data_IF_078436516755
#
_entry.id   IF_078436516755
#
_cell.length_a   1.000
_cell.length_b   1.000
_cell.length_c   1.000
_cell.angle_alpha   90.00
_cell.angle_beta   90.00
_cell.angle_gamma   90.00
#
_symmetry.space_group_name_H-M   'P 1'
#
loop_
_entity.id
_entity.type
_entity.pdbx_description
1 polymer ?
#
# COMPACT_ATOMS: atom_id res chain seq x y z
N UNK A 1 -16.89 -11.46 11.23
CA UNK A 1 -15.61 -10.92 11.11
C UNK A 1 -15.35 -9.90 11.09
N UNK A 2 -14.58 -9.28 12.21
CA UNK A 2 -14.78 -7.49 12.14
C UNK A 2 -13.65 -7.64 10.91
N UNK A 3 -14.04 -5.73 10.23
CA UNK A 3 -13.83 -5.63 8.98
C UNK A 3 -12.46 -5.02 9.02
N UNK A 4 -12.36 -4.47 9.95
CA UNK A 4 -11.24 -2.79 9.82
C UNK A 4 -9.73 -3.31 10.75
N UNK A 5 -10.01 -4.29 12.02
CA UNK A 5 -9.32 -4.54 12.95
C UNK A 5 -9.31 -3.65 13.63
N UNK A 6 -8.59 -3.31 15.20
CA UNK A 6 -8.59 -1.99 15.97
C UNK A 6 -7.56 -0.67 14.99
N UNK A 7 -8.50 0.06 15.42
CA UNK A 7 -7.96 1.65 14.98
C UNK A 7 -8.50 2.66 16.00
N UNK A 8 -7.93 3.98 16.02
CA UNK A 8 -8.43 5.16 17.28
C UNK A 8 -9.18 5.37 16.54
N UNK A 9 -8.98 6.35 15.10
CA UNK A 9 -9.60 7.21 14.20
C UNK A 9 -9.91 6.81 12.75
N UNK A 10 -10.84 7.12 11.93
CA UNK A 10 -10.65 7.01 10.67
C UNK A 10 -11.20 8.84 9.84
N UNK A 11 -9.81 8.74 9.32
CA UNK A 11 -10.16 10.37 8.25
C UNK A 11 -10.47 10.51 7.04
N UNK A 12 -10.82 11.23 5.67
CA UNK A 12 -10.37 11.61 4.86
C UNK A 12 -9.31 12.22 4.59
N UNK A 13 -7.88 12.19 3.94
CA UNK A 13 -7.28 12.90 3.75
C UNK A 13 -6.19 13.39 2.64
N UNK A 14 -5.66 14.16 2.33
CA UNK A 14 -4.78 14.78 1.25
C UNK A 14 -3.73 15.61 1.22
N UNK A 15 -2.77 14.83 0.79
CA UNK A 15 -1.52 15.96 0.92
C UNK A 15 -2.15 17.38 0.08
N UNK A 16 -1.36 18.72 0.93
CA UNK A 16 -1.26 19.76 0.61
C UNK A 16 -0.35 20.58 -0.13
N UNK A 17 1.11 18.97 -0.66
CA UNK A 17 1.68 19.53 -1.59
C UNK A 17 1.18 19.41 -3.24
N UNK A 18 1.28 20.64 -3.84
CA UNK A 18 0.88 20.01 -5.57
C UNK A 18 1.68 19.45 -6.02
N UNK A 19 3.27 19.06 -5.81
CA UNK A 19 3.81 18.60 -6.51
C UNK A 19 3.79 16.80 -6.04
N UNK A 20 3.64 16.48 -4.81
CA UNK A 20 3.33 15.16 -4.25
C UNK A 20 1.72 14.24 -4.96
N UNK A 21 1.25 15.24 -5.16
CA UNK A 21 -0.53 15.35 -5.47
C UNK A 21 -0.50 14.94 -6.90
N UNK A 22 0.49 15.75 -7.69
CA UNK A 22 0.49 15.63 -9.21
C UNK A 22 0.84 14.09 -9.91
N UNK A 23 1.72 13.37 -8.84
CA UNK A 23 2.24 11.89 -8.92
C UNK A 23 1.64 10.84 -8.13
N UNK A 24 0.80 11.26 -7.22
CA UNK A 24 0.60 10.43 -6.57
C UNK A 24 -0.56 9.46 -7.37
N UNK A 25 -0.95 8.16 -6.46
CA UNK A 25 -2.07 7.47 -7.07
C UNK A 25 -3.59 8.09 -6.74
N UNK A 26 -3.47 8.37 -5.65
CA UNK A 26 -4.70 9.05 -4.69
C UNK A 26 -4.43 10.70 -4.31
N UNK A 27 -4.20 10.38 -2.56
CA UNK A 27 -4.21 11.82 -1.79
C UNK A 27 -2.99 12.03 -1.64
N UNK A 28 -1.88 11.00 -1.75
CA UNK A 28 -0.55 11.16 -1.81
C UNK A 28 -0.05 11.20 -0.36
N UNK A 29 -0.84 10.24 0.24
CA UNK A 29 -0.60 9.81 2.01
C UNK A 29 0.89 9.98 2.49
N UNK A 30 1.24 8.38 1.39
CA UNK A 30 2.81 7.79 1.97
C UNK A 30 3.98 8.89 1.38
N UNK A 31 3.43 9.30 0.56
CA UNK A 31 5.04 10.20 -0.10
C UNK A 31 4.86 11.16 1.08
N UNK A 32 4.07 11.92 1.21
CA UNK A 32 3.95 13.29 2.07
C UNK A 32 4.00 13.18 3.28
N UNK A 33 3.87 11.54 3.79
CA UNK A 33 4.62 11.13 5.03
C UNK A 33 5.76 11.19 5.30
N UNK A 34 6.09 10.07 4.19
CA UNK A 34 7.77 10.66 4.36
C UNK A 34 8.82 11.44 3.59
N UNK A 35 8.09 12.30 3.15
CA UNK A 35 9.05 13.57 2.80
C UNK A 35 8.89 14.18 4.25
N UNK A 36 7.80 14.26 4.68
CA UNK A 36 7.95 15.25 5.55
C UNK A 36 8.67 14.73 7.21
N UNK A 37 8.78 13.38 7.48
CA UNK A 37 9.35 12.48 8.18
C UNK A 37 10.95 12.76 8.12
N UNK A 38 11.39 12.77 6.28
CA UNK A 38 12.74 13.07 6.41
C UNK A 38 12.97 14.47 6.72
N UNK A 39 12.57 15.22 5.99
CA UNK A 39 12.75 16.70 6.03
C UNK A 39 12.57 17.18 7.69
N UNK A 40 11.84 16.82 8.71
CA UNK A 40 11.90 17.20 9.92
C UNK A 40 12.73 15.92 11.08
N UNK A 41 13.37 15.10 10.49
CA UNK A 41 14.42 14.27 11.04
C UNK A 41 13.46 13.11 11.78
N UNK A 42 12.23 13.30 11.56
CA UNK A 42 11.45 11.60 12.31
C UNK A 42 12.02 10.75 11.35
N UNK A 43 12.32 10.75 10.26
CA UNK A 43 13.24 9.54 9.74
C UNK A 43 13.97 9.60 8.78
N UNK A 44 15.41 8.65 9.11
CA UNK A 44 16.61 9.15 8.31
C UNK A 44 16.26 8.32 6.83
N UNK A 45 15.33 7.37 6.45
CA UNK A 45 15.26 6.48 5.40
C UNK A 45 14.10 6.04 5.48
N UNK A 46 13.59 5.46 4.16
CA UNK A 46 12.06 4.87 3.79
C UNK A 46 12.11 3.52 2.95
N UNK A 47 11.54 2.82 3.35
CA UNK A 47 11.59 1.85 1.88
C UNK A 47 10.47 1.82 1.27
N UNK A 48 10.02 2.32 0.12
CA UNK A 48 9.34 1.86 -1.25
C UNK A 48 9.40 1.74 -2.08
N UNK A 49 8.10 1.44 -2.72
CA UNK A 49 8.25 0.62 -4.13
C UNK A 49 8.27 1.59 -5.30
N UNK A 50 9.70 1.13 -6.17
CA UNK A 50 10.14 2.19 -6.88
C UNK A 50 9.63 1.58 -8.42
N UNK A 51 9.71 2.36 -9.09
CA UNK A 51 9.28 1.36 -10.94
C UNK A 51 10.64 1.28 -12.00
N UNK A 52 10.98 0.27 -12.08
CA UNK A 52 12.32 0.14 -13.11
C UNK A 52 11.91 -0.27 -14.34
N UNK A 53 12.58 -0.14 -15.70
CA UNK A 53 11.54 -0.52 -16.84
C UNK A 53 10.74 -1.46 -16.86
N UNK A 54 9.78 -1.35 -17.81
CA UNK A 54 8.80 -2.49 -18.10
C UNK A 54 7.85 -2.15 -17.33
N UNK A 55 7.99 -0.91 -16.28
CA UNK A 55 6.70 -0.66 -15.09
C UNK A 55 6.97 -2.14 -14.10
N UNK A 56 8.13 -2.17 -13.96
CA UNK A 56 8.56 -3.18 -13.00
C UNK A 56 8.31 -2.51 -11.65
N UNK A 57 7.76 -3.22 -10.57
CA UNK A 57 7.90 -3.02 -9.60
C UNK A 57 9.18 -3.53 -8.23
N UNK A 58 10.67 -2.69 -7.88
CA UNK A 58 11.06 -3.05 -6.76
C UNK A 58 11.81 -1.94 -5.51
N UNK A 59 12.01 -2.68 -4.87
CA UNK A 59 12.07 -1.99 -3.23
C UNK A 59 13.15 -1.00 -3.81
N UNK A 60 12.85 -0.31 -2.96
CA UNK A 60 14.00 1.29 -2.89
C UNK A 60 13.99 1.65 -1.77
N UNK A 61 15.54 1.84 -1.24
CA UNK A 61 15.70 2.47 0.31
C UNK A 61 15.96 4.04 -0.24
N UNK A 62 15.35 4.97 -0.11
CA UNK A 62 14.79 6.55 -0.38
C UNK A 62 15.62 6.96 0.73
N UNK A 63 16.79 8.34 1.32
CA UNK A 63 17.24 8.97 1.84
C UNK A 63 16.62 10.84 1.31
N UNK A 64 16.56 10.59 0.73
CA UNK A 64 15.90 11.87 -0.04
C UNK A 64 14.44 12.29 -0.46
N UNK A 65 13.68 13.50 -0.11
CA UNK A 65 12.26 14.09 -0.91
C UNK A 65 12.14 13.35 -1.85
N UNK A 66 13.36 13.40 -2.74
CA UNK A 66 12.80 13.33 -4.85
C UNK A 66 13.01 11.72 -4.84
N UNK A 67 13.94 10.99 -4.27
CA UNK A 67 13.35 10.07 -4.18
C UNK A 67 12.46 8.87 -3.79
N UNK A 68 12.07 9.40 -2.57
CA UNK A 68 10.85 9.44 -2.25
C UNK A 68 9.52 9.81 -3.33
N UNK A 69 9.39 10.62 -3.92
CA UNK A 69 8.17 10.80 -4.86
C UNK A 69 8.24 10.38 -6.58
N UNK A 70 10.01 10.07 -6.46
CA UNK A 70 10.25 8.93 -7.92
C UNK A 70 9.30 8.05 -7.64
N UNK A 71 9.22 7.46 -6.44
CA UNK A 71 8.42 5.98 -6.22
C UNK A 71 7.33 6.18 -6.30
N UNK A 72 6.43 7.06 -6.72
CA UNK A 72 5.14 7.46 -6.00
C UNK A 72 4.03 7.18 -7.75
N UNK A 73 2.86 6.24 -7.01
CA UNK A 73 2.08 5.71 -7.64
C UNK A 73 2.31 4.25 -7.29
N UNK A 74 0.75 3.85 -7.84
CA UNK A 74 0.88 2.25 -7.91
C UNK A 74 1.26 1.35 -8.61
N UNK A 75 1.57 0.47 -8.40
CA UNK A 75 2.06 -0.66 -8.86
C UNK A 75 1.64 -2.24 -9.18
N UNK A 76 0.83 -2.55 -9.68
CA UNK A 76 -0.12 -4.07 -9.38
C UNK A 76 0.34 -5.44 -9.77
N UNK A 77 2.05 -5.50 -8.76
CA UNK A 77 2.94 -6.13 -8.85
C UNK A 77 3.25 -6.43 -8.29
N UNK A 78 3.81 -7.85 -7.76
CA UNK A 78 4.97 -7.79 -6.02
C UNK A 78 5.90 -7.18 -6.42
N UNK A 79 6.16 -6.35 -5.06
CA UNK A 79 7.45 -5.40 -4.82
C UNK A 79 7.55 -5.86 -3.61
N UNK A 80 8.74 -7.07 -3.03
CA UNK A 80 9.31 -7.30 -1.94
C UNK A 80 9.84 -6.18 -1.09
N UNK A 81 9.36 -5.51 -0.70
CA UNK A 81 9.84 -4.48 0.43
C UNK A 81 10.25 -4.39 1.63
N UNK A 82 10.19 -5.48 2.04
CA UNK A 82 10.38 -6.12 3.39
C UNK A 82 12.15 -6.84 3.08
N UNK A 83 12.66 -7.15 1.74
CA UNK A 83 13.85 -7.79 1.78
C UNK A 83 14.88 -6.77 1.29
N UNK A 84 14.86 -5.35 1.71
CA UNK A 84 15.88 -4.43 1.70
C UNK A 84 15.77 -3.64 3.16
N UNK A 85 15.20 -4.28 3.85
CA UNK A 85 15.07 -3.88 5.57
C UNK A 85 16.40 -3.91 6.26
N UNK A 86 17.28 -5.10 6.17
CA UNK A 86 18.26 -5.33 6.73
C UNK A 86 19.07 -4.21 6.07
N UNK A 87 19.27 -4.34 4.78
CA UNK A 87 20.14 -3.45 4.29
C UNK A 87 20.10 -1.93 4.13
N UNK A 88 19.10 -1.60 4.54
CA UNK A 88 18.74 -0.38 5.21
C UNK A 88 19.09 0.48 6.64
N UNK A 89 19.06 -1.05 7.50
CA UNK A 89 19.70 -0.71 8.70
C UNK A 89 21.47 -0.65 8.96
N UNK A 90 21.76 -1.97 7.84
CA UNK A 90 23.41 -2.59 7.88
C UNK A 90 24.14 -1.02 6.40
N UNK A 91 23.81 -1.49 5.53
CA UNK A 91 24.44 -0.42 4.44
C UNK A 91 24.15 0.47 4.60
N UNK A 92 23.39 1.47 4.98
CA UNK A 92 22.82 2.35 4.81
C UNK A 92 22.59 3.07 6.44
N UNK A 93 23.26 2.96 7.48
CA UNK A 93 23.16 2.54 8.56
C UNK A 93 21.61 3.95 9.48
N UNK A 94 20.71 2.92 8.96
CA UNK A 94 19.13 4.19 9.04
C UNK A 94 18.90 3.75 10.20
N UNK A 95 18.73 4.39 10.98
CA UNK A 95 18.00 4.58 12.70
C UNK A 95 16.92 4.82 13.03
N UNK A 96 16.41 5.41 12.26
CA UNK A 96 14.91 5.68 12.31
C UNK A 96 14.11 5.17 10.87
N UNK A 97 13.82 3.87 10.23
CA UNK A 97 12.93 3.86 9.05
C UNK A 97 11.55 3.64 8.84
N UNK A 98 11.76 4.60 7.76
CA UNK A 98 10.03 4.28 7.39
C UNK A 98 10.03 3.33 6.46
N UNK A 99 8.50 2.58 6.37
CA UNK A 99 8.78 1.16 5.83
C UNK A 99 7.03 1.56 5.37
N UNK A 100 6.60 1.34 3.63
CA UNK A 100 5.39 1.39 3.29
C UNK A 100 5.06 -0.47 2.91
N UNK A 101 3.98 -1.15 3.12
CA UNK A 101 3.86 -2.16 2.76
C UNK A 101 2.19 -2.44 2.42
N UNK A 102 1.81 -3.25 1.49
CA UNK A 102 0.72 -4.19 1.61
C UNK A 102 0.38 -4.77 2.76
N UNK A 103 -1.15 -5.11 2.90
CA UNK A 103 -1.21 -6.10 4.30
C UNK A 103 -0.51 -7.14 4.70
N UNK A 104 0.21 -8.20 3.72
CA UNK A 104 0.77 -8.88 3.95
C UNK A 104 2.41 -8.43 4.82
N UNK A 105 2.81 -7.64 4.31
CA UNK A 105 4.37 -7.09 4.03
C UNK A 105 3.83 -6.08 5.52
N UNK A 106 3.25 -5.79 5.73
CA UNK A 106 3.02 -4.96 7.60
C UNK A 106 2.38 -6.47 7.93
N UNK A 107 2.00 -7.29 8.15
CA UNK A 107 2.07 -8.26 8.99
C UNK A 107 3.73 -9.11 9.26
N UNK A 108 4.26 -9.06 7.72
CA UNK A 108 5.88 -9.39 7.76
C UNK A 108 6.62 -8.59 9.15
N UNK A 109 6.29 -7.31 8.79
CA UNK A 109 7.42 -6.42 9.62
C UNK A 109 6.67 -6.62 10.75
N UNK A 110 5.64 -6.60 11.22
CA UNK A 110 5.28 -6.82 13.02
C UNK A 110 5.61 -8.15 13.38
N UNK A 111 5.72 -9.10 12.63
CA UNK A 111 6.10 -10.61 13.01
C UNK A 111 7.77 -10.47 13.08
N UNK A 112 8.04 -9.99 12.36
CA UNK A 112 9.41 -9.52 12.51
C UNK A 112 9.77 -8.60 14.01
N UNK A 113 9.19 -7.08 14.12
CA UNK A 113 9.27 -6.68 15.44
C UNK A 113 9.52 -7.64 16.48
N UNK A 114 8.48 -8.48 16.76
CA UNK A 114 8.08 -9.35 17.67
C UNK A 114 8.79 -10.96 17.91
N UNK A 115 9.53 -11.27 16.69
CA UNK A 115 10.33 -12.05 16.95
C UNK A 115 11.61 -12.32 15.46
N UNK A 116 12.76 -10.98 16.47
CA UNK A 116 13.43 -10.93 15.18
C UNK A 116 14.93 -11.46 14.53
N UNK A 117 14.31 -13.32 14.61
CA UNK A 117 14.88 -14.15 13.69
C UNK A 117 15.52 -13.56 12.55
N UNK A 118 17.19 -13.46 12.62
CA UNK A 118 17.76 -13.37 11.46
C UNK A 118 17.55 -11.77 11.15
N UNK A 119 17.54 -10.94 12.21
CA UNK A 119 17.50 -9.39 12.08
C UNK A 119 17.63 -8.53 13.11
N UNK A 120 18.78 -9.57 13.96
CA UNK A 120 19.69 -8.49 15.19
C UNK A 120 19.52 -7.20 15.12
N UNK A 121 18.96 -6.16 15.70
CA UNK A 121 18.79 -4.98 15.87
C UNK A 121 18.09 -4.31 14.66
N UNK A 122 17.93 -4.61 14.24
CA UNK A 122 16.58 -4.20 12.99
C UNK A 122 15.40 -3.62 13.45
N UNK A 123 14.99 -4.82 14.16
CA UNK A 123 13.34 -4.35 14.92
C UNK A 123 13.00 -2.95 15.20
N UNK A 124 13.96 -2.52 16.27
CA UNK A 124 14.09 -1.58 16.92
C UNK A 124 13.95 -0.11 16.04
N UNK A 125 14.39 0.07 15.00
CA UNK A 125 14.69 0.81 14.01
C UNK A 125 14.00 1.26 13.31
N UNK A 126 12.79 0.60 13.32
CA UNK A 126 11.33 0.50 12.08
C UNK A 126 10.80 1.69 13.05
N UNK A 127 10.73 2.43 12.75
CA UNK A 127 10.28 4.07 13.30
C UNK A 127 8.45 3.96 13.00
N UNK A 128 8.36 4.33 11.84
CA UNK A 128 7.12 4.45 11.26
C UNK A 128 6.85 3.03 9.96
N UNK A 129 5.28 2.13 10.14
CA UNK A 129 4.58 0.88 9.53
C UNK A 129 3.84 1.67 8.41
N UNK A 130 3.67 2.29 7.66
CA UNK A 130 2.18 2.55 6.55
C UNK A 130 2.37 1.38 5.71
N UNK A 131 0.63 1.21 6.45
CA UNK A 131 -0.11 0.10 5.48
C UNK A 131 -0.85 1.36 3.78
N UNK A 132 -0.97 0.00 2.70
CA UNK A 132 -1.92 0.20 1.83
C UNK A 132 -2.91 -0.61 1.75
N UNK A 133 -4.12 -0.24 1.34
CA UNK A 133 -5.37 -1.27 1.13
C UNK A 133 -4.84 -2.05 0.11
N UNK A 134 -4.88 -2.92 -0.26
CA UNK A 134 -5.16 -4.04 -1.01
C UNK A 134 -5.55 -5.15 -0.99
N UNK A 135 -6.55 -5.28 -1.98
CA UNK A 135 -7.86 -6.49 -1.92
C UNK A 135 -6.65 -8.08 -2.34
N UNK A 136 -5.67 -7.72 -3.89
CA UNK A 136 -4.94 -8.98 -4.38
C UNK A 136 -3.76 -7.86 -4.86
N UNK A 137 -2.90 -8.91 -5.49
CA UNK A 137 -1.71 -8.66 -6.57
C UNK A 137 -1.62 -9.01 -7.36
N UNK A 138 -0.39 -9.19 -8.41
CA UNK A 138 -0.13 -10.06 -9.86
C UNK A 138 1.10 -10.30 -9.67
N UNK A 139 1.67 -11.26 -10.10
CA UNK A 139 2.84 -11.57 -10.41
C UNK A 139 3.14 -10.28 -11.66
N UNK A 140 4.15 -10.50 -11.75
CA UNK A 140 4.57 -9.23 -13.35
C UNK A 140 4.10 -10.21 -14.32
N UNK A 141 4.67 -11.33 -14.67
CA UNK A 141 3.65 -11.79 -15.84
C UNK A 141 2.41 -11.55 -16.40
N UNK A 142 1.91 -11.71 -15.40
CA UNK A 142 0.52 -11.55 -15.56
C UNK A 142 -0.42 -10.59 -15.08
N UNK A 143 0.34 -9.30 -14.35
CA UNK A 143 0.24 -7.38 -15.15
C UNK A 143 0.41 -7.74 -16.58
N UNK A 144 1.69 -7.66 -16.59
CA UNK A 144 2.13 -7.75 -18.29
C UNK A 144 0.99 -8.26 -19.21
N UNK A 145 0.33 -9.56 -19.20
CA UNK A 145 -0.55 -10.42 -19.94
C UNK A 145 -1.45 -9.23 -19.53
N UNK A 146 -2.04 -8.34 -18.85
CA UNK A 146 -3.14 -7.94 -18.56
C UNK A 146 -3.48 -6.59 -19.33
N UNK A 147 -1.90 -6.30 -19.27
CA UNK A 147 -1.77 -4.64 -19.86
C UNK A 147 -1.68 -4.89 -21.65
N UNK A 148 -0.64 -6.23 -21.76
CA UNK A 148 -0.38 -5.93 -23.26
C UNK A 148 -1.62 -6.96 -24.19
N UNK A 149 -1.89 -7.76 -24.18
CA UNK A 149 -2.83 -8.65 -24.24
C UNK A 149 -4.60 -7.84 -24.43
N UNK A 150 -4.45 -7.33 -22.80
CA UNK A 150 -6.18 -6.76 -22.77
C UNK A 150 -6.09 -5.16 -23.46
N UNK A 151 -5.51 -4.60 -22.80
CA UNK A 151 -5.26 -3.46 -22.78
C UNK A 151 -4.62 -2.87 -24.14
N UNK A 152 -3.83 -3.27 -24.82
CA UNK A 152 -3.16 -3.38 -25.80
C UNK A 152 -1.87 -2.45 -25.43
N UNK A 153 -1.40 -1.72 -24.57
CA UNK A 153 -0.45 -0.94 -24.82
C UNK A 153 0.82 -1.78 -23.98
N UNK A 154 1.63 -1.02 -24.51
CA UNK A 154 3.02 -2.06 -24.56
C UNK A 154 3.48 -1.65 -22.72
N UNK A 155 4.04 -2.56 -22.13
CA UNK A 155 4.92 -1.91 -20.84
C UNK A 155 5.92 -0.46 -20.52
N UNK A 156 6.62 -0.42 -21.38
CA UNK A 156 7.25 0.11 -21.25
C UNK A 156 6.59 2.22 -21.58
N UNK A 157 4.96 1.76 -22.36
CA UNK A 157 4.47 3.15 -22.69
C UNK A 157 3.53 3.17 -21.15
N UNK A 158 3.49 2.58 -20.35
CA UNK A 158 2.21 2.86 -19.49
C UNK A 158 3.23 3.77 -18.37
N UNK A 159 2.15 4.68 -18.47
CA UNK A 159 2.40 6.25 -17.16
C UNK A 159 2.12 5.44 -15.75
N UNK A 160 0.34 5.31 -15.65
CA UNK A 160 -0.50 4.91 -14.71
C UNK A 160 -1.04 3.75 -14.69
N UNK A 161 -1.15 2.76 -13.89
CA UNK A 161 -2.49 1.91 -13.56
C UNK A 161 -3.14 2.37 -12.58
N UNK A 162 -4.66 1.59 -12.59
CA UNK A 162 -5.40 1.68 -11.02
C UNK A 162 -6.59 1.03 -10.95
N UNK A 163 -6.67 0.53 -10.33
CA UNK A 163 -8.09 -0.97 -9.89
C UNK A 163 -9.47 0.02 -9.38
N UNK A 164 -10.44 0.34 -10.01
CA UNK A 164 -11.67 0.70 -9.26
C UNK A 164 -13.10 0.75 -10.38
N UNK A 165 -13.98 1.01 -9.56
CA UNK A 165 -15.46 0.91 -10.34
C UNK A 165 -15.78 -0.30 -10.90
N UNK A 166 -15.31 -1.36 -10.32
CA UNK A 166 -14.95 -2.74 -11.29
C UNK A 166 -14.30 -2.94 -12.68
N UNK A 167 -12.95 -2.32 -13.02
CA UNK A 167 -12.38 -2.15 -14.09
C UNK A 167 -10.74 -2.03 -13.46
N UNK A 168 -9.75 -2.54 -14.17
CA UNK A 168 -8.10 -2.34 -13.97
C UNK A 168 -8.14 -1.30 -15.54
N UNK A 169 -7.12 0.26 -14.82
CA UNK A 169 -7.44 0.73 -16.02
C UNK A 169 -5.89 0.75 -16.34
N UNK A 170 -5.63 1.94 -17.15
CA UNK A 170 -4.16 1.77 -17.45
C UNK A 170 -4.37 2.87 -18.53
N UNK A 171 -3.23 3.67 -18.22
CA UNK A 171 -3.15 5.23 -18.94
C UNK A 171 -1.82 4.96 -19.51
N UNK A 172 -1.78 5.22 -20.61
CA UNK A 172 -0.53 5.51 -21.25
C UNK A 172 0.15 6.67 -21.53
N UNK A 173 1.97 6.87 -21.30
CA UNK A 173 2.40 8.52 -21.56
C UNK A 173 1.90 8.72 -22.88
N UNK A 174 1.35 8.17 -23.87
CA UNK A 174 0.78 9.06 -24.91
C UNK A 174 -0.66 9.77 -24.49
N UNK A 175 -1.43 9.44 -23.50
CA UNK A 175 -2.41 10.02 -23.05
C UNK A 175 -3.81 8.72 -23.23
N UNK A 176 -3.31 7.08 -24.08
CA UNK A 176 -4.33 6.58 -24.07
C UNK A 176 -4.73 6.17 -22.74
N UNK A 177 -6.30 5.45 -22.64
CA UNK A 177 -7.10 5.57 -21.04
C UNK A 177 -7.57 4.09 -21.84
N UNK A 178 -7.29 3.35 -21.51
CA UNK A 178 -7.89 1.20 -21.51
C UNK A 178 -8.38 0.97 -20.40
N UNK A 179 -9.29 0.49 -20.02
CA UNK A 179 -10.16 0.20 -19.24
C UNK A 179 -10.36 -1.39 -19.43
N UNK A 180 -10.27 -2.74 -18.83
CA UNK A 180 -10.24 -4.20 -18.58
C UNK A 180 -10.97 -4.51 -17.28
N UNK A 181 -11.90 -5.24 -17.69
CA UNK A 181 -13.40 -5.47 -16.93
C UNK A 181 -12.07 -7.04 -15.68
N UNK A 182 -12.99 -6.40 -14.31
CA UNK A 182 -12.04 -7.25 -13.47
C UNK A 182 -11.94 -8.44 -13.60
N UNK A 183 -13.38 -8.98 -14.09
CA UNK A 183 -13.34 -10.23 -14.40
C UNK A 183 -12.43 -11.25 -14.81
N UNK A 184 -12.16 -10.39 -16.46
CA UNK A 184 -10.86 -11.06 -17.03
C UNK A 184 -9.47 -11.13 -16.58
N UNK A 185 -9.07 -10.32 -15.23
CA UNK A 185 -7.84 -10.51 -13.98
C UNK A 185 -7.85 -11.31 -13.61
N UNK A 186 -9.16 -12.17 -12.53
CA UNK A 186 -8.71 -13.16 -11.69
C UNK A 186 -8.04 -14.04 -12.24
N UNK A 187 -7.98 -14.49 -13.32
CA UNK A 187 -6.90 -15.57 -13.47
C UNK A 187 -5.33 -15.14 -13.06
N UNK A 188 -5.31 -14.10 -13.41
CA UNK A 188 -3.75 -13.44 -13.30
C UNK A 188 -3.33 -12.93 -11.73
N UNK A 189 -4.33 -13.37 -10.85
CA UNK A 189 -3.72 -12.87 -9.67
C UNK A 189 -3.05 -14.11 -8.88
N UNK A 190 -2.08 -13.34 -7.84
CA UNK A 190 -1.10 -14.16 -7.08
C UNK A 190 -1.95 -15.47 -6.49
N UNK A 191 -1.91 -16.75 -6.75
CA UNK A 191 -2.86 -17.69 -5.55
C UNK A 191 -2.63 -17.20 -4.03
N UNK A 192 -1.55 -16.54 -3.58
CA UNK A 192 -1.22 -16.67 -2.34
C UNK A 192 -1.96 -15.88 -1.65
N UNK A 193 -2.89 -14.91 -2.64
CA UNK A 193 -3.56 -13.82 -2.25
C UNK A 193 -4.89 -14.14 -2.04
N UNK A 194 -5.28 -15.45 -2.01
CA UNK A 194 -6.94 -16.38 -1.82
C UNK A 194 -6.80 -16.75 -0.50
N UNK A 195 -5.58 -16.24 0.22
CA UNK A 195 -5.44 -16.87 1.52
C UNK A 195 -5.95 -15.23 2.23
N UNK A 196 -5.89 -14.88 2.10
CA UNK A 196 -5.65 -13.24 2.83
C UNK A 196 -6.34 -12.77 3.69
N UNK A 197 -6.45 -12.75 4.84
CA UNK A 197 -7.64 -12.11 5.79
C UNK A 197 -7.21 -10.81 5.82
N UNK A 198 -6.71 -9.79 5.45
CA UNK A 198 -6.30 -7.99 6.03
C UNK A 198 -6.69 -7.75 4.55
N UNK A 199 -7.44 -6.54 4.38
CA UNK A 199 -7.72 -5.36 3.21
C UNK A 199 -7.06 -3.93 3.63
N UNK A 200 -7.03 -3.92 4.80
CA UNK A 200 -7.02 -2.37 5.68
C UNK A 200 -5.47 -2.73 6.32
N UNK A 201 -4.68 -3.17 5.95
CA UNK A 201 -3.43 -3.33 6.59
C UNK A 201 -3.34 -3.01 8.33
N UNK A 202 -3.93 -3.91 8.64
CA UNK A 202 -4.46 -4.07 10.24
C UNK A 202 -3.73 -3.91 11.39
N UNK A 203 -2.15 -4.21 10.88
CA UNK A 203 -1.42 -3.81 12.03
C UNK A 203 -0.12 -2.91 11.60
N UNK A 204 -0.70 -2.10 10.74
CA UNK A 204 0.00 -0.43 10.49
C UNK A 204 -0.11 0.45 11.77
N UNK A 205 0.90 1.26 11.27
CA UNK A 205 0.70 2.41 12.34
C UNK A 205 -0.13 3.50 12.16
N UNK A 206 -0.02 3.37 10.67
CA UNK A 206 -1.33 4.32 9.67
C UNK A 206 -1.22 3.45 8.22
N UNK A 207 -2.71 3.31 7.91
CA UNK A 207 -3.11 2.53 6.77
C UNK A 207 -3.91 3.22 6.20
N UNK A 208 -3.90 3.52 4.31
CA UNK A 208 -4.17 4.53 3.83
C UNK A 208 -4.68 3.43 2.32
N UNK A 209 -5.94 4.41 1.75
CA UNK A 209 -5.87 3.81 0.38
C UNK A 209 -7.21 4.23 -0.23
N UNK A 210 -7.41 4.43 -1.33
CA UNK A 210 -8.54 4.95 -2.34
C UNK A 210 -10.05 4.85 -1.69
N UNK A 211 -10.63 3.71 -1.78
CA UNK A 211 -11.97 3.03 -1.32
C UNK A 211 -11.99 4.09 -0.19
N UNK A 212 -13.35 4.49 -0.30
CA UNK A 212 -14.21 4.99 1.14
C UNK A 212 -13.91 6.84 1.07
N UNK A 213 -13.31 7.60 -0.13
CA UNK A 213 -12.67 8.95 -0.27
C UNK A 213 -12.96 9.20 -1.73
N UNK A 214 -13.24 10.84 -2.38
CA UNK A 214 -13.49 10.74 -3.64
C UNK A 214 -12.03 10.79 -4.42
N UNK A 215 -12.22 10.88 -5.45
CA UNK A 215 -10.84 10.82 -6.77
C UNK A 215 -10.08 11.94 -5.83
N UNK A 216 -8.57 11.72 -5.64
CA UNK A 216 -7.63 12.78 -5.14
C UNK A 216 -7.80 12.89 -3.84
N UNK A 217 -8.25 11.75 -3.10
CA UNK A 217 -8.36 11.65 -1.27
C UNK A 217 -7.83 10.10 -1.34
N UNK A 218 -7.79 9.98 0.15
CA UNK A 218 -7.68 8.60 0.61
C UNK A 218 -8.28 8.62 1.86
N UNK A 219 -8.80 7.42 2.16
CA UNK A 219 -9.21 7.10 3.19
C UNK A 219 -8.05 6.18 4.28
N UNK A 220 -7.75 6.94 5.29
CA UNK A 220 -6.74 6.38 6.51
C UNK A 220 -7.28 6.65 7.60
N UNK A 221 -6.64 4.93 8.37
CA UNK A 221 -6.98 4.51 9.62
C UNK A 221 -5.83 4.48 10.51
N UNK A 222 -5.46 5.67 11.69
CA UNK A 222 -4.74 5.82 12.61
C UNK A 222 -4.94 4.41 13.33
N UNK A 223 -4.14 3.98 13.44
CA UNK A 223 -4.05 2.37 14.17
C UNK A 223 -3.64 2.40 16.21
N UNK A 224 -1.66 3.45 15.85
CA UNK A 224 -1.38 3.15 17.04
C UNK A 224 -1.33 4.97 17.76
N UNK A 225 -0.83 4.78 18.90
CA UNK A 225 -0.15 5.90 19.22
C UNK A 225 1.00 6.68 18.38
N UNK A 226 1.47 5.86 18.12
CA UNK A 226 2.41 6.51 17.29
C UNK A 226 2.14 6.63 15.82
N UNK A 227 0.96 6.20 15.20
CA UNK A 227 0.35 6.60 14.39
C UNK A 227 0.16 7.88 14.11
N UNK A 228 -0.52 8.15 15.39
CA UNK A 228 -1.53 9.17 15.89
C UNK A 228 -0.38 10.49 16.21
N UNK A 229 0.43 10.29 16.75
CA UNK A 229 1.23 11.44 17.18
C UNK A 229 1.89 11.93 15.66
N UNK A 230 2.70 11.15 14.74
CA UNK A 230 2.79 10.99 13.30
C UNK A 230 1.99 12.35 12.53
N UNK A 231 0.52 11.60 12.62
CA UNK A 231 -0.72 12.35 11.85
C UNK A 231 -1.01 13.61 11.93
N UNK A 232 -1.04 14.07 13.84
CA UNK A 232 -0.79 15.15 14.58
C UNK A 232 -0.41 16.10 14.14
N UNK A 233 1.28 15.79 14.05
CA UNK A 233 2.52 16.61 13.44
C UNK A 233 1.83 17.12 11.65
N UNK A 234 2.06 15.94 11.09
CA UNK A 234 1.95 16.39 9.62
C UNK A 234 0.59 17.19 9.44
N UNK A 235 -0.59 16.86 10.55
CA UNK A 235 -1.94 18.09 10.26
C UNK A 235 -1.41 19.62 10.65
N UNK A 236 -0.75 19.75 12.01
CA UNK A 236 -0.31 20.32 12.51
C UNK A 236 0.84 21.42 12.03
N UNK A 237 1.41 20.90 10.98
CA UNK A 237 2.69 21.50 10.08
C UNK A 237 1.36 21.72 8.54
N UNK A 238 0.51 21.66 8.47
CA UNK A 238 -0.23 22.05 7.40
C UNK A 238 0.09 21.30 5.74
N UNK A 239 0.65 19.95 5.86
CA UNK A 239 1.39 18.70 5.18
C UNK A 239 0.05 18.38 4.78
N UNK A 240 -1.10 17.85 5.49
CA UNK A 240 -2.27 17.56 4.86
C UNK A 240 -3.48 18.70 5.12
N UNK A 241 -4.29 17.84 4.11
CA UNK A 241 -6.11 18.79 4.56
C UNK A 241 -6.89 17.18 4.65
N UNK A 242 -7.66 17.21 5.96
CA UNK A 242 -8.38 16.39 6.14
C UNK A 242 -9.29 16.60 6.45
N UNK A 243 -10.71 15.65 6.35
CA UNK A 243 -11.96 15.66 6.91
C UNK A 243 -12.72 14.34 7.55
N UNK A 244 -13.56 14.75 8.63
CA UNK A 244 -14.19 13.58 9.01
C UNK A 244 -14.80 12.42 8.35
N UNK A 245 -14.62 11.27 8.07
CA UNK A 245 -14.67 10.11 6.92
C UNK A 245 -16.34 10.09 7.55
N UNK A 246 -17.14 10.49 8.10
CA UNK A 246 -18.54 10.16 7.88
C UNK A 246 -19.16 11.61 7.44
N UNK A 247 -18.52 12.70 7.00
CA UNK A 247 -18.84 12.86 6.26
C UNK A 247 -18.08 13.12 4.43
N UNK A 248 -17.98 11.90 4.63
CA UNK A 248 -17.61 11.93 2.91
C UNK A 248 -17.92 10.52 2.84
N UNK A 249 -18.36 10.72 1.40
CA UNK A 249 -19.39 9.64 0.47
C UNK A 249 -17.94 8.93 -0.45
N UNK A 250 -18.25 7.44 -0.72
CA UNK A 250 -18.96 6.71 -0.55
C UNK A 250 -18.67 6.35 1.27
N UNK A 251 -17.74 6.60 1.71
CA UNK A 251 -17.61 6.31 3.48
C UNK A 251 -17.01 4.99 3.85
N UNK A 252 -17.25 4.97 5.07
CA UNK A 252 -16.44 3.76 5.82
C UNK A 252 -17.83 2.59 5.18
N UNK A 253 -19.20 2.27 4.52
CA UNK A 253 -19.53 1.29 4.61
C UNK A 253 -19.16 0.96 3.31
N UNK A 254 -18.44 1.54 2.05
CA UNK A 254 -18.06 0.87 1.33
C UNK A 254 -16.88 -0.33 1.16
N UNK A 255 -16.23 0.70 2.21
CA UNK A 255 -14.57 -0.15 2.56
C UNK A 255 -14.91 -1.42 3.78
N UNK A 256 -16.33 -1.55 4.33
CA UNK A 256 -16.66 -2.43 5.01
C UNK A 256 -16.95 -3.75 4.69
N UNK A 257 -17.89 -3.21 3.15
CA UNK A 257 -18.27 -4.53 2.30
C UNK A 257 -16.79 -5.05 1.68
N UNK A 258 -16.23 -4.42 1.30
CA UNK A 258 -15.40 -4.95 0.46
C UNK A 258 -13.73 -5.51 1.48
N UNK A 259 -13.71 -4.95 2.66
CA UNK A 259 -13.12 -5.59 3.30
C UNK A 259 -13.89 -7.09 4.01
N UNK A 260 -14.93 -7.08 4.10
CA UNK A 260 -15.68 -8.30 4.60
C UNK A 260 -15.98 -9.56 3.44
N UNK A 261 -16.20 -9.25 2.22
CA UNK A 261 -16.03 -9.39 1.18
C UNK A 261 -14.84 -10.30 0.81
N UNK A 262 -13.81 -9.69 1.08
CA UNK A 262 -11.90 -10.48 0.77
C UNK A 262 -12.24 -11.38 1.99
N UNK A 263 -12.29 -10.99 3.51
CA UNK A 263 -12.57 -12.27 4.65
C UNK A 263 -13.53 -13.07 4.44
N UNK A 264 -14.50 -13.41 3.76
CA UNK A 264 -15.68 -14.31 3.19
C UNK A 264 -15.14 -15.29 2.22
N UNK A 265 -14.54 -14.69 1.00
CA UNK A 265 -14.10 -15.44 -0.28
C UNK A 265 -12.97 -15.76 0.48
N UNK A 266 -11.92 -15.91 0.85
CA UNK A 266 -10.65 -16.19 1.32
C UNK A 266 -10.65 -17.14 2.69
N UNK A 267 -11.49 -17.02 3.37
CA UNK A 267 -12.37 -17.96 4.74
C UNK A 267 -12.64 -19.01 3.77
N UNK A 268 -13.38 -19.46 2.72
CA UNK A 268 -13.89 -20.25 1.99
C UNK A 268 -12.53 -20.93 1.44
N UNK A 269 -11.49 -20.68 1.07
CA UNK A 269 -10.32 -20.85 0.11
C UNK A 269 -9.84 -21.40 1.38
N UNK A 270 -9.63 -21.62 2.71
CA UNK A 270 -8.92 -21.63 3.77
C UNK A 270 -9.49 -22.92 3.94
N UNK A 271 -10.43 -23.04 4.26
CA UNK A 271 -11.41 -24.36 4.58
C UNK A 271 -11.48 -25.45 3.72
N UNK A 272 -11.19 -24.93 2.38
CA UNK A 272 -11.19 -25.74 1.23
C UNK A 272 -9.55 -26.42 1.30
N UNK A 273 -8.39 -25.60 1.58
CA UNK A 273 -7.83 -26.05 1.42
C UNK A 273 -7.28 -26.81 2.81
N UNK A 274 -7.86 -26.64 4.12
CA UNK A 274 -7.62 -27.29 5.07
C UNK A 274 -8.50 -29.02 4.49
N UNK A 275 -9.51 -28.83 4.26
CA UNK A 275 -10.08 -30.03 3.86
C UNK A 275 -9.03 -31.17 2.56
N UNK A 276 -8.35 -30.30 1.50
CA UNK A 276 -7.64 -31.11 1.36
C UNK A 276 -6.62 -31.17 1.56
N UNK A 277 -6.23 -31.00 2.50
CA UNK A 277 -4.74 -31.44 3.56
C UNK A 277 -3.76 -30.52 3.50
N UNK A 278 -3.80 -29.20 2.60
CA UNK A 278 -2.99 -28.74 2.64
C UNK A 278 -2.92 -27.45 3.35
N UNK A 279 -1.54 -27.38 4.17
CA UNK A 279 -0.90 -26.46 5.38
C UNK A 279 -1.19 -24.55 5.20
N UNK A 280 -1.98 -24.41 6.05
CA UNK A 280 -2.98 -22.84 6.01
C UNK A 280 -2.05 -22.44 7.68
N UNK A 281 -1.65 -21.09 6.91
CA UNK A 281 -0.77 -19.96 8.21
C UNK A 281 -2.18 -19.33 8.85
N UNK A 282 -3.04 -19.88 8.79
CA UNK A 282 -4.11 -18.92 9.71
C UNK A 282 -5.09 -20.17 10.72
#
# INVERSE_FOLDING_TARGET
>A
MDPFGTYKTAISARATDKAILKKSQDGGIISASYIYGLENGLLDGVIVANTEDGFKAAPKIATTPEEVLSAAGTKYTVSPNVSVLKDAVREYALEKVGIVGTPCQVRAIRKLMKYPMGFRHTDSKIALVMGIFCMENFPYEGMKAIVEQYAGIRMNDVLKTDIGKGKFWVYSKSGDVKAVPLKDTHMYEQKSCHVCMDYTAELADISTGSVGSPDGWSTIFVRTAKGEEYLNKMVEAGALETKPIDDVKPGLDLVQKLALQKKEKNDKEIAHRKEIGLPVPY
#
